data_IF_610535213739
#
_entry.id   IF_610535213739
#
_cell.length_a   1.000
_cell.length_b   1.000
_cell.length_c   1.000
_cell.angle_alpha   90.00
_cell.angle_beta   90.00
_cell.angle_gamma   90.00
#
_symmetry.space_group_name_H-M   'P 1'
#
loop_
_entity.id
_entity.type
_entity.pdbx_description
1 polymer ?
#
# COMPACT_ATOMS: atom_id res chain seq x y z
N UNK A 1 -4.82 -19.89 -9.22
CA UNK A 1 -4.62 -18.38 -9.95
C UNK A 1 -5.01 -17.44 -9.56
N UNK A 2 -4.33 -16.79 -8.83
CA UNK A 2 -5.10 -15.02 -8.17
C UNK A 2 -5.19 -14.36 -9.83
N UNK A 3 -6.47 -14.21 -9.91
CA UNK A 3 -6.84 -13.54 -10.79
C UNK A 3 -6.75 -12.14 -10.41
N UNK A 4 -6.07 -11.64 -10.84
CA UNK A 4 -5.16 -10.42 -10.39
C UNK A 4 -6.28 -9.53 -11.44
N UNK A 5 -7.08 -8.13 -11.36
CA UNK A 5 -7.93 -7.32 -11.92
C UNK A 5 -8.38 -5.77 -11.18
N UNK A 6 -8.51 -4.64 -12.17
CA UNK A 6 -9.30 -3.76 -11.15
C UNK A 6 -10.80 -4.54 -11.33
N UNK A 7 -11.73 -4.87 -11.90
CA UNK A 7 -12.74 -5.16 -11.62
C UNK A 7 -13.61 -4.31 -10.25
N UNK A 8 -12.92 -4.90 -9.22
CA UNK A 8 -13.06 -4.69 -7.86
C UNK A 8 -12.88 -3.18 -7.15
N UNK A 9 -12.45 -2.31 -8.14
CA UNK A 9 -12.38 -0.76 -7.90
C UNK A 9 -13.46 -0.07 -8.58
N UNK A 10 -13.72 0.82 -7.91
CA UNK A 10 -15.14 0.79 -8.00
C UNK A 10 -15.59 2.50 -8.62
N UNK A 11 -13.99 3.01 -8.48
CA UNK A 11 -13.51 4.79 -8.74
C UNK A 11 -12.65 4.48 -10.12
N UNK A 12 -12.91 5.38 -10.94
CA UNK A 12 -12.14 6.27 -11.97
C UNK A 12 -10.02 6.48 -11.10
N UNK A 13 -9.26 6.08 -11.93
CA UNK A 13 -8.24 6.44 -11.22
C UNK A 13 -7.96 7.95 -12.28
N UNK A 14 -6.73 8.20 -11.64
CA UNK A 14 -6.35 9.76 -12.62
C UNK A 14 -5.68 9.04 -14.29
N UNK A 15 -4.82 7.70 -14.14
CA UNK A 15 -4.95 7.22 -15.56
C UNK A 15 -6.37 6.93 -15.95
N UNK A 16 -7.68 6.08 -15.78
CA UNK A 16 -8.35 6.63 -16.48
C UNK A 16 -9.35 7.99 -16.70
N UNK A 17 -9.16 8.83 -15.98
CA UNK A 17 -9.28 10.06 -16.34
C UNK A 17 -8.55 10.43 -17.29
N UNK A 18 -7.20 10.97 -17.84
CA UNK A 18 -6.22 10.85 -18.50
C UNK A 18 -7.28 9.82 -20.08
N UNK A 19 -7.31 8.66 -19.93
CA UNK A 19 -7.37 8.02 -21.12
C UNK A 19 -9.15 8.83 -21.67
N UNK A 20 -9.82 9.42 -20.95
CA UNK A 20 -11.07 9.49 -21.15
C UNK A 20 -10.80 11.57 -21.54
N UNK A 21 -10.07 11.91 -21.20
CA UNK A 21 -9.65 13.34 -21.72
C UNK A 21 -8.63 13.17 -23.03
N UNK A 22 -8.34 12.41 -22.96
CA UNK A 22 -7.18 12.27 -24.58
C UNK A 22 -8.49 10.96 -25.70
N UNK A 23 -9.09 10.76 -25.37
CA UNK A 23 -10.17 9.86 -26.28
C UNK A 23 -9.19 8.91 -26.39
N UNK A 24 -8.78 8.11 -25.60
CA UNK A 24 -8.22 7.07 -25.33
C UNK A 24 -7.03 7.06 -26.15
N UNK A 25 -6.03 8.11 -26.69
CA UNK A 25 -4.94 8.48 -27.55
C UNK A 25 -3.78 8.34 -26.75
N UNK A 26 -3.94 8.56 -25.02
CA UNK A 26 -2.78 8.56 -23.82
C UNK A 26 -2.17 6.95 -23.85
N UNK A 27 -0.68 6.59 -23.63
CA UNK A 27 -0.50 5.83 -23.26
C UNK A 27 -0.60 6.10 -21.79
N UNK A 28 -1.33 5.21 -20.87
CA UNK A 28 -0.83 4.83 -19.93
C UNK A 28 -0.53 3.56 -18.97
N UNK A 29 0.76 3.22 -18.28
CA UNK A 29 1.40 2.46 -17.73
C UNK A 29 1.79 2.83 -16.22
N UNK A 30 1.47 1.25 -15.11
CA UNK A 30 2.17 0.92 -13.72
C UNK A 30 3.10 0.43 -14.04
N UNK A 31 4.18 0.28 -12.88
CA UNK A 31 5.04 -0.49 -12.61
C UNK A 31 5.23 -0.74 -10.80
N UNK A 32 5.35 -1.66 -10.56
CA UNK A 32 5.24 -1.85 -9.10
C UNK A 32 5.93 -2.97 -8.42
N UNK A 33 6.41 -2.70 -7.39
CA UNK A 33 6.78 -4.39 -6.45
C UNK A 33 6.07 -5.61 -6.75
N UNK A 34 4.43 -5.05 -6.61
CA UNK A 34 3.05 -5.91 -6.18
C UNK A 34 2.22 -5.73 -7.49
N UNK A 35 1.30 -6.55 -7.24
CA UNK A 35 0.06 -6.79 -8.16
C UNK A 35 -1.25 -5.64 -7.96
N UNK A 36 -0.83 -5.42 -6.49
CA UNK A 36 -1.93 -4.42 -6.01
C UNK A 36 -1.87 -3.60 -6.57
N UNK A 37 -0.50 -3.08 -5.83
CA UNK A 37 -0.05 -1.38 -6.51
C UNK A 37 0.13 -1.03 -7.46
N UNK A 38 0.50 -1.77 -8.34
CA UNK A 38 0.69 -1.72 -9.94
C UNK A 38 -0.84 -1.99 -10.20
N UNK A 39 -1.99 -2.45 -10.10
CA UNK A 39 -3.41 -2.06 -10.55
C UNK A 39 -4.22 -1.19 -10.51
N UNK A 40 -4.10 -0.56 -8.63
CA UNK A 40 -4.63 0.56 -8.39
C UNK A 40 -4.21 1.41 -9.15
N UNK A 41 -2.48 1.74 -9.41
CA UNK A 41 -2.47 2.30 -10.35
C UNK A 41 -3.11 3.21 -11.21
N UNK A 42 -2.81 1.90 -12.31
CA UNK A 42 -2.74 1.81 -13.47
C UNK A 42 -4.36 1.84 -13.69
N UNK A 43 -5.85 1.67 -13.17
CA UNK A 43 -6.70 1.77 -13.29
C UNK A 43 -7.26 0.70 -14.19
N UNK A 44 -8.24 1.10 -14.92
CA UNK A 44 -9.36 0.05 -15.88
C UNK A 44 -9.27 -0.02 -17.20
N UNK A 45 -9.07 1.95 -17.74
CA UNK A 45 -8.35 2.04 -19.24
C UNK A 45 -7.16 2.01 -19.20
N UNK A 46 -6.05 1.50 -18.60
CA UNK A 46 -4.50 1.70 -18.88
C UNK A 46 -4.36 0.36 -19.86
N UNK A 47 -2.98 1.07 -20.28
CA UNK A 47 -2.75 0.02 -21.81
C UNK A 47 -1.54 -1.46 -20.93
N UNK A 48 -1.24 -0.94 -19.56
CA UNK A 48 -0.53 -2.48 -18.66
C UNK A 48 0.07 -1.75 -17.50
N UNK A 49 -0.05 -2.84 -16.26
CA UNK A 49 0.19 -2.73 -15.49
C UNK A 49 1.43 -3.64 -15.17
N UNK A 50 2.29 -3.36 -14.48
CA UNK A 50 3.29 -4.77 -14.82
C UNK A 50 3.91 -4.59 -13.00
N UNK A 51 4.70 -6.15 -12.33
CA UNK A 51 4.54 -5.96 -10.96
C UNK A 51 5.86 -7.15 -11.37
N UNK A 52 6.49 -7.31 -10.32
CA UNK A 52 7.39 -8.81 -10.01
C UNK A 52 6.80 -10.01 -9.69
N UNK A 53 6.69 -11.29 -10.41
CA UNK A 53 6.42 -12.34 -9.53
C UNK A 53 7.32 -12.73 -8.63
N UNK A 54 6.48 -13.13 -7.92
CA UNK A 54 7.28 -14.15 -6.57
C UNK A 54 7.75 -15.23 -6.69
N UNK A 55 7.40 -15.84 -7.99
CA UNK A 55 7.75 -17.15 -8.41
C UNK A 55 9.33 -17.20 -9.02
N UNK A 56 9.27 -16.51 -9.83
CA UNK A 56 10.41 -16.26 -11.11
C UNK A 56 11.13 -15.39 -11.57
N UNK A 57 10.90 -13.77 -10.18
CA UNK A 57 11.43 -12.72 -10.57
C UNK A 57 11.15 -11.76 -12.11
N UNK A 58 10.41 -12.30 -12.36
CA UNK A 58 10.05 -11.72 -14.16
C UNK A 58 8.96 -10.91 -13.63
N UNK A 59 9.16 -9.49 -14.80
CA UNK A 59 7.53 -8.89 -14.89
C UNK A 59 6.63 -9.40 -15.60
N UNK A 60 5.44 -9.21 -14.41
CA UNK A 60 3.93 -9.91 -14.84
C UNK A 60 3.17 -8.85 -14.69
N UNK A 61 1.55 -9.21 -15.99
CA UNK A 61 0.91 -8.49 -16.18
C UNK A 61 -0.28 -9.40 -15.72
N UNK A 62 -1.66 -8.73 -15.99
CA UNK A 62 -2.58 -9.57 -16.04
C UNK A 62 -2.72 -9.41 -17.51
N UNK A 63 -4.01 -10.74 -17.56
CA UNK A 63 -4.93 -10.69 -19.10
C UNK A 63 -5.84 -9.28 -19.33
N UNK A 64 -6.20 -8.73 -18.41
CA UNK A 64 -7.12 -7.41 -18.09
C UNK A 64 -6.23 -6.62 -19.46
N UNK A 65 -5.56 -6.37 -19.27
CA UNK A 65 -4.32 -5.61 -20.14
C UNK A 65 -4.34 -6.11 -21.72
N UNK A 66 -3.91 -4.92 -22.52
CA UNK A 66 -3.47 -5.31 -23.85
C UNK A 66 -2.62 -6.53 -23.93
N UNK A 67 -1.40 -7.04 -23.06
CA UNK A 67 -0.40 -8.22 -22.64
C UNK A 67 0.72 -7.06 -22.41
N UNK A 68 1.99 -8.46 -23.09
CA UNK A 68 3.43 -7.60 -22.39
C UNK A 68 3.89 -6.94 -23.67
N UNK A 69 4.17 -5.65 -23.98
CA UNK A 69 5.10 -5.07 -24.62
C UNK A 69 6.36 -6.22 -25.46
N UNK A 70 6.98 -6.11 -26.26
CA UNK A 70 7.74 -6.90 -26.48
C UNK A 70 9.22 -6.50 -25.91
N UNK A 71 9.48 -4.95 -25.78
CA UNK A 71 9.94 -4.76 -24.85
C UNK A 71 10.36 -4.90 -23.45
N UNK A 72 9.38 -5.60 -22.64
CA UNK A 72 9.11 -6.09 -21.91
C UNK A 72 9.60 -7.56 -21.48
N UNK A 73 8.86 -8.57 -22.63
CA UNK A 73 9.08 -9.49 -22.49
C UNK A 73 10.65 -10.09 -23.02
N UNK A 74 11.09 -9.06 -23.81
CA UNK A 74 12.82 -8.84 -23.95
C UNK A 74 13.36 -9.03 -23.06
N UNK A 75 13.46 -8.03 -22.24
CA UNK A 75 13.46 -7.92 -20.63
C UNK A 75 13.56 -8.84 -19.56
N UNK A 76 12.59 -9.69 -19.76
CA UNK A 76 12.01 -11.07 -19.17
C UNK A 76 12.98 -12.10 -19.55
N UNK A 77 13.34 -11.85 -20.61
CA UNK A 77 14.18 -13.37 -21.42
C UNK A 77 15.32 -12.87 -21.66
N UNK A 78 15.69 -11.68 -21.73
CA UNK A 78 17.01 -11.56 -22.19
C UNK A 78 17.89 -11.79 -21.13
N UNK A 79 19.43 -11.30 -21.76
CA UNK A 79 20.98 -11.62 -21.30
C UNK A 79 20.87 -10.51 -19.72
N UNK A 80 20.27 -9.07 -19.60
CA UNK A 80 20.17 -8.32 -18.71
C UNK A 80 18.87 -8.69 -17.89
N UNK A 81 18.30 -10.06 -17.71
CA UNK A 81 17.06 -10.32 -17.03
C UNK A 81 17.65 -10.28 -15.39
N UNK A 82 16.65 -10.57 -14.31
CA UNK A 82 17.08 -10.35 -13.26
C UNK A 82 17.80 -12.34 -12.95
N UNK A 83 17.22 -12.55 -13.74
CA UNK A 83 17.50 -14.21 -13.07
C UNK A 83 19.02 -14.14 -13.61
N UNK A 84 19.61 -13.16 -14.65
CA UNK A 84 20.81 -13.58 -15.38
C UNK A 84 21.73 -13.19 -14.07
N UNK A 85 21.28 -12.41 -13.66
CA UNK A 85 21.91 -11.02 -12.49
C UNK A 85 22.54 -11.45 -11.03
N UNK A 86 20.83 -12.40 -10.40
CA UNK A 86 20.72 -12.60 -8.89
C UNK A 86 21.99 -12.90 -8.38
N UNK A 87 22.07 -14.34 -8.76
CA UNK A 87 23.53 -15.31 -7.72
C UNK A 87 24.55 -13.62 -8.08
N UNK A 88 24.48 -12.45 -8.45
CA UNK A 88 25.82 -11.60 -8.63
C UNK A 88 25.64 -10.39 -7.30
N UNK A 89 24.24 -10.17 -7.20
CA UNK A 89 23.48 -9.36 -6.37
C UNK A 89 24.17 -9.45 -4.57
N UNK A 90 24.51 -8.47 -4.28
CA UNK A 90 24.93 -8.88 -2.91
C UNK A 90 24.56 -7.40 -2.38
N UNK A 91 24.07 -7.18 -1.28
CA UNK A 91 23.65 -5.89 -0.89
C UNK A 91 24.43 -5.75 0.52
N UNK A 92 25.57 -4.52 0.53
CA UNK A 92 26.04 -4.72 1.29
C UNK A 92 25.73 -2.68 2.06
N UNK A 93 26.22 -2.14 3.14
CA UNK A 93 26.04 -0.81 3.47
C UNK A 93 26.77 -0.08 2.00
N UNK A 94 26.28 1.08 1.52
CA UNK A 94 26.79 2.02 0.43
C UNK A 94 27.89 2.51 0.65
N UNK A 95 27.57 3.53 1.86
CA UNK A 95 28.05 4.57 2.91
C UNK A 95 28.81 3.30 3.96
N UNK A 96 30.28 4.50 4.08
CA UNK A 96 30.90 3.55 5.43
C UNK A 96 29.90 3.80 6.41
N UNK A 97 30.08 2.87 7.34
CA UNK A 97 29.40 2.90 8.64
C UNK A 97 29.17 3.73 9.42
N UNK A 98 29.91 4.78 9.69
CA UNK A 98 30.09 5.86 10.53
C UNK A 98 29.10 6.90 9.97
N UNK A 99 28.58 6.82 8.58
CA UNK A 99 27.01 7.80 8.08
C UNK A 99 26.09 7.30 8.39
N UNK A 100 25.99 6.25 8.94
CA UNK A 100 24.67 5.58 9.26
C UNK A 100 24.27 6.20 10.85
N UNK A 101 23.18 6.38 10.98
CA UNK A 101 23.18 6.95 12.32
C UNK A 101 22.81 5.71 13.06
N UNK A 102 23.70 5.79 14.73
CA UNK A 102 23.62 5.25 15.22
C UNK A 102 22.36 5.49 16.04
N UNK A 103 22.05 3.91 16.45
CA UNK A 103 20.58 3.81 16.78
C UNK A 103 21.05 2.51 18.24
N UNK A 104 20.41 3.18 19.50
CA UNK A 104 20.90 2.75 20.83
C UNK A 104 20.96 1.14 20.54
N UNK A 105 20.00 0.70 20.14
CA UNK A 105 19.77 -0.42 20.07
C UNK A 105 20.51 -1.66 19.29
N UNK A 106 21.37 -1.37 18.43
CA UNK A 106 22.05 -2.39 17.58
C UNK A 106 23.41 -2.62 18.23
N UNK A 107 23.41 -3.66 18.58
CA UNK A 107 24.75 -4.27 19.67
C UNK A 107 25.73 -4.81 18.57
N UNK A 108 25.41 -4.63 17.47
CA UNK A 108 26.30 -5.01 16.59
C UNK A 108 26.67 -3.94 15.51
N UNK A 109 28.23 -3.41 15.43
CA UNK A 109 28.67 -2.51 14.53
C UNK A 109 29.31 -3.05 13.35
N UNK A 110 29.01 -4.33 13.63
CA UNK A 110 28.95 -5.20 12.09
C UNK A 110 27.95 -4.47 10.57
N UNK A 111 28.84 -4.70 9.50
CA UNK A 111 28.12 -4.14 8.48
C UNK A 111 27.38 -5.14 8.21
N UNK A 112 25.77 -5.11 7.73
CA UNK A 112 25.28 -6.07 7.28
C UNK A 112 25.12 -6.87 5.61
N UNK A 113 25.16 -7.89 5.22
CA UNK A 113 25.21 -8.31 3.89
C UNK A 113 24.31 -9.55 3.73
N UNK A 114 23.43 -9.07 2.56
CA UNK A 114 22.83 -10.56 2.14
C UNK A 114 22.60 -10.27 0.73
N UNK A 115 22.72 -11.38 0.66
CA UNK A 115 22.92 -12.26 -0.78
C UNK A 115 21.45 -12.86 -1.54
N UNK A 116 21.02 -13.00 -2.59
CA UNK A 116 19.93 -13.43 -3.33
C UNK A 116 20.11 -14.73 -4.27
N UNK A 117 19.20 -15.79 -4.08
CA UNK A 117 19.98 -17.43 -4.83
C UNK A 117 18.22 -17.63 -4.81
N UNK A 118 18.12 -18.17 -6.40
CA UNK A 118 16.81 -19.02 -6.52
C UNK A 118 16.57 -20.03 -5.65
N UNK A 119 17.75 -20.71 -4.76
CA UNK A 119 18.25 -22.15 -4.13
C UNK A 119 17.72 -21.26 -2.55
N UNK A 120 17.42 -20.35 -2.42
CA UNK A 120 16.62 -19.81 -1.10
C UNK A 120 15.02 -19.60 -1.26
N UNK A 121 14.62 -20.17 0.02
CA UNK A 121 13.45 -20.09 0.20
C UNK A 121 12.86 -18.91 0.58
N UNK A 122 11.88 -17.91 -0.46
CA UNK A 122 11.97 -16.92 -0.45
C UNK A 122 12.39 -15.81 -0.88
N UNK A 123 13.21 -16.00 -2.09
CA UNK A 123 13.83 -14.96 -2.58
C UNK A 123 13.37 -13.94 -3.68
N UNK A 124 12.52 -14.23 -4.22
CA UNK A 124 11.99 -12.81 -4.60
C UNK A 124 11.44 -11.89 -3.66
N UNK A 125 10.19 -12.61 -2.81
CA UNK A 125 9.55 -11.83 -1.73
C UNK A 125 10.67 -10.92 -1.20
N UNK A 126 12.15 -11.41 -0.41
CA UNK A 126 13.17 -10.81 -0.09
C UNK A 126 13.50 -9.77 -1.07
N UNK A 127 13.65 -10.03 -2.09
CA UNK A 127 14.16 -9.15 -2.79
C UNK A 127 13.24 -7.88 -3.23
N UNK A 128 12.07 -8.12 -3.01
CA UNK A 128 11.38 -6.85 -2.70
C UNK A 128 11.22 -5.96 -2.15
N UNK A 129 11.70 -6.23 -1.22
CA UNK A 129 12.09 -5.28 0.31
C UNK A 129 13.22 -5.05 0.13
N UNK A 130 13.93 -5.16 -0.49
CA UNK A 130 15.55 -4.60 -0.54
C UNK A 130 15.61 -3.52 -1.60
N UNK A 131 16.82 -2.50 -1.37
CA UNK A 131 16.61 -1.86 -2.40
C UNK A 131 16.93 -2.17 -4.00
N UNK A 132 17.14 -3.27 -4.12
CA UNK A 132 17.12 -3.90 -5.90
C UNK A 132 15.81 -4.12 -6.33
N UNK A 133 15.07 -3.64 -5.11
CA UNK A 133 13.67 -3.74 -6.45
C UNK A 133 13.06 -2.45 -6.96
N UNK A 134 13.97 -1.64 -6.78
CA UNK A 134 13.92 0.18 -7.04
C UNK A 134 14.65 -0.20 -8.14
N UNK A 135 16.20 -0.71 -7.83
CA UNK A 135 16.91 -0.48 -9.27
C UNK A 135 16.22 -1.59 -10.49
N UNK A 136 15.60 -2.59 -10.20
CA UNK A 136 14.68 -3.04 -11.39
C UNK A 136 13.63 -2.54 -12.15
N UNK A 137 12.71 -1.49 -11.22
CA UNK A 137 11.85 -0.85 -11.43
C UNK A 137 12.43 0.71 -11.87
N UNK A 138 13.27 0.67 -11.83
CA UNK A 138 14.09 1.91 -12.94
C UNK A 138 14.81 0.92 -14.10
N UNK A 139 15.21 -0.12 -14.28
CA UNK A 139 15.45 -0.52 -15.47
C UNK A 139 13.92 -1.24 -16.38
N UNK A 140 12.91 -1.40 -15.41
CA UNK A 140 11.98 -1.57 -16.77
C UNK A 140 11.57 0.10 -17.22
N UNK A 141 11.39 1.01 -16.27
CA UNK A 141 10.93 2.05 -17.07
C UNK A 141 11.60 2.72 -17.92
N UNK A 142 13.13 2.63 -18.12
CA UNK A 142 14.23 2.59 -18.75
C UNK A 142 13.49 2.15 -19.98
N UNK A 143 12.85 1.00 -19.93
CA UNK A 143 12.62 0.25 -21.25
C UNK A 143 11.41 0.83 -22.15
N UNK A 144 10.60 1.50 -20.49
CA UNK A 144 9.04 2.13 -21.36
C UNK A 144 9.61 3.54 -21.96
N UNK A 145 10.62 4.19 -21.32
CA UNK A 145 11.28 5.41 -21.93
C UNK A 145 11.72 5.23 -22.92
N UNK A 146 12.38 4.16 -23.22
CA UNK A 146 13.39 4.03 -24.89
C UNK A 146 12.37 3.20 -25.64
N UNK A 147 11.29 2.71 -25.45
CA UNK A 147 10.64 2.26 -26.43
C UNK A 147 9.31 1.93 -26.68
N UNK A 148 8.97 2.88 -25.42
CA UNK A 148 7.59 3.11 -25.67
C UNK A 148 6.76 4.57 -26.17
N UNK A 149 7.69 5.12 -26.47
CA UNK A 149 7.15 6.57 -27.51
C UNK A 149 6.65 7.63 -26.44
N UNK A 150 7.17 7.36 -25.22
CA UNK A 150 6.82 8.90 -24.73
C UNK A 150 7.16 10.21 -24.89
N UNK A 151 6.27 11.07 -24.78
CA UNK A 151 6.27 12.32 -25.14
C UNK A 151 6.60 12.61 -26.62
N UNK A 152 6.04 11.59 -27.62
CA UNK A 152 6.48 11.68 -28.66
C UNK A 152 4.96 12.28 -29.45
N UNK A 153 3.85 12.38 -28.33
CA UNK A 153 2.93 12.35 -28.60
C UNK A 153 2.17 13.26 -28.62
N UNK A 154 0.68 13.71 -29.53
CA UNK A 154 0.13 15.06 -29.53
C UNK A 154 -0.67 15.36 -27.63
N UNK A 155 -1.14 14.01 -27.23
CA UNK A 155 -1.31 14.16 -25.78
C UNK A 155 -0.29 13.67 -24.74
N UNK A 156 -0.54 13.85 -23.42
CA UNK A 156 0.23 13.48 -22.61
C UNK A 156 -0.02 11.86 -22.14
N UNK A 157 0.95 11.60 -21.99
CA UNK A 157 1.08 9.81 -21.23
C UNK A 157 1.36 9.96 -20.13
N UNK A 158 1.40 8.57 -19.77
CA UNK A 158 1.34 8.66 -17.79
C UNK A 158 2.08 7.24 -17.53
N UNK A 159 3.34 7.48 -16.38
CA UNK A 159 4.20 6.15 -16.30
C UNK A 159 4.10 6.26 -14.93
N UNK A 160 3.23 5.42 -13.98
CA UNK A 160 3.17 5.38 -12.61
C UNK A 160 4.19 4.38 -12.49
N UNK A 161 5.03 4.50 -11.02
CA UNK A 161 6.60 4.01 -10.48
C UNK A 161 5.81 4.17 -8.90
N UNK A 162 5.95 2.66 -9.04
CA UNK A 162 5.89 2.45 -7.32
C UNK A 162 6.73 1.57 -6.81
N UNK A 163 8.07 2.68 -5.71
CA UNK A 163 9.12 2.12 -5.10
C UNK A 163 8.70 1.76 -4.08
N UNK A 164 9.68 0.88 -3.40
CA UNK A 164 9.49 0.40 -2.03
C UNK A 164 10.76 1.24 -0.98
N UNK A 165 10.14 1.55 0.14
CA UNK A 165 11.14 2.16 1.08
C UNK A 165 10.92 1.80 2.30
N UNK A 166 10.58 0.75 2.71
CA UNK A 166 10.32 0.03 3.99
C UNK A 166 11.74 -0.92 4.80
N UNK A 167 10.90 -1.30 5.39
CA UNK A 167 12.08 -2.38 5.89
C UNK A 167 12.52 -3.64 5.28
N UNK A 168 13.38 -4.20 5.60
CA UNK A 168 13.57 -5.51 4.67
C UNK A 168 13.26 -6.62 5.45
N UNK A 169 12.12 -7.51 4.14
CA UNK A 169 11.96 -8.73 4.82
C UNK A 169 10.31 -8.44 5.30
N UNK A 170 10.17 -7.07 5.45
CA UNK A 170 8.29 -6.46 6.07
C UNK A 170 8.77 -6.92 7.98
N UNK A 171 9.82 -7.40 8.36
CA UNK A 171 9.76 -6.85 9.91
C UNK A 171 10.26 -5.76 10.69
N UNK A 172 9.22 -4.93 11.22
CA UNK A 172 9.23 -3.94 12.31
C UNK A 172 10.53 -4.31 13.09
N UNK A 173 11.73 -5.12 12.96
CA UNK A 173 13.07 -5.39 13.46
C UNK A 173 13.26 -4.03 14.02
N UNK A 174 13.87 -3.50 14.99
CA UNK A 174 14.81 -2.47 15.46
C UNK A 174 16.31 -2.95 14.35
N UNK A 175 16.48 -4.20 14.09
CA UNK A 175 17.77 -4.78 13.78
C UNK A 175 17.82 -4.14 12.25
N UNK A 176 16.87 -3.73 11.54
CA UNK A 176 16.88 -3.35 10.08
C UNK A 176 17.23 -1.74 10.31
N UNK A 177 17.18 -1.00 11.08
CA UNK A 177 17.30 0.80 10.65
C UNK A 177 18.20 0.94 9.92
N UNK A 178 19.37 0.38 9.79
CA UNK A 178 20.70 0.89 8.58
C UNK A 178 20.35 0.09 7.55
N UNK A 179 19.54 -0.89 7.35
CA UNK A 179 19.66 -1.09 5.57
C UNK A 179 17.69 -0.50 5.35
N UNK A 180 17.23 0.24 6.05
CA UNK A 180 16.30 2.01 5.83
C UNK A 180 16.85 2.38 5.30
N UNK A 181 18.10 3.10 6.02
CA UNK A 181 18.64 4.36 5.53
C UNK A 181 19.31 3.92 4.31
N UNK A 182 20.27 2.91 4.06
CA UNK A 182 20.67 2.38 2.82
C UNK A 182 19.68 2.25 1.86
N UNK A 183 18.39 1.85 2.13
CA UNK A 183 17.78 1.40 0.92
C UNK A 183 16.81 3.18 0.23
N UNK A 184 16.72 4.36 1.68
CA UNK A 184 16.79 5.61 1.13
C UNK A 184 17.38 5.86 0.41
N UNK A 185 18.66 6.08 0.68
CA UNK A 185 19.81 6.53 -0.55
C UNK A 185 20.02 6.22 -1.46
N UNK A 186 20.22 4.50 -1.79
CA UNK A 186 19.91 4.12 -3.09
C UNK A 186 18.72 4.63 -3.56
N UNK A 187 17.52 4.75 -3.20
CA UNK A 187 16.62 5.24 -3.60
C UNK A 187 16.71 6.60 -4.72
N UNK A 188 17.66 7.73 -3.65
CA UNK A 188 17.45 8.99 -4.02
C UNK A 188 18.47 8.57 -5.15
N UNK A 189 19.44 7.83 -5.49
CA UNK A 189 20.45 7.80 -6.76
C UNK A 189 19.65 6.94 -7.58
N UNK A 190 18.09 6.34 -7.51
CA UNK A 190 18.23 5.67 -8.11
C UNK A 190 16.98 6.59 -9.19
N UNK A 191 16.14 7.36 -8.23
CA UNK A 191 15.37 9.13 -9.09
C UNK A 191 16.47 9.26 -9.74
N UNK A 192 16.94 9.71 -9.24
CA UNK A 192 18.25 10.85 -10.01
C UNK A 192 18.39 10.29 -11.43
N UNK A 193 18.55 8.79 -11.40
CA UNK A 193 18.81 8.42 -12.75
C UNK A 193 17.49 8.34 -13.78
N UNK A 194 16.31 8.52 -13.27
CA UNK A 194 15.58 7.93 -13.63
C UNK A 194 15.14 9.89 -14.61
N UNK A 195 15.20 10.81 -13.48
CA UNK A 195 14.59 12.32 -14.13
C UNK A 195 16.04 12.59 -14.95
N UNK A 196 17.49 12.18 -14.74
CA UNK A 196 18.46 12.40 -16.30
C UNK A 196 17.83 12.00 -16.73
N UNK A 197 17.12 10.43 -16.86
CA UNK A 197 16.44 9.91 -18.40
C UNK A 197 15.53 10.48 -19.13
N UNK A 198 14.20 11.00 -18.15
CA UNK A 198 13.71 11.87 -18.49
C UNK A 198 13.69 12.67 -19.34
N UNK A 199 14.86 13.82 -18.64
CA UNK A 199 15.30 14.98 -19.26
C UNK A 199 15.56 15.16 -20.70
N UNK A 200 16.89 13.53 -20.91
CA UNK A 200 17.77 13.76 -22.07
C UNK A 200 16.42 12.93 -23.10
N UNK A 201 15.44 12.08 -22.98
CA UNK A 201 14.62 11.73 -23.63
C UNK A 201 13.28 12.11 -23.92
N UNK A 202 13.06 13.12 -23.06
CA UNK A 202 11.27 13.33 -23.35
C UNK A 202 11.45 15.14 -22.78
N UNK A 203 12.36 15.66 -22.21
CA UNK A 203 12.62 16.94 -21.27
C UNK A 203 12.21 17.08 -20.17
N UNK A 204 12.72 17.49 -19.07
CA UNK A 204 11.69 17.96 -17.75
C UNK A 204 10.89 18.99 -17.72
N UNK A 205 10.53 19.84 -18.59
CA UNK A 205 9.68 21.12 -19.36
C UNK A 205 8.49 20.81 -19.83
N UNK A 206 8.59 19.21 -20.46
CA UNK A 206 7.76 18.64 -21.24
C UNK A 206 6.92 17.32 -20.41
N UNK A 207 7.50 17.04 -18.70
CA UNK A 207 7.23 16.69 -17.95
C UNK A 207 6.71 17.22 -16.61
N UNK A 208 5.60 16.73 -16.38
CA UNK A 208 4.92 16.95 -15.09
C UNK A 208 5.20 15.51 -14.02
N UNK A 209 6.16 15.70 -13.24
CA UNK A 209 6.40 14.75 -12.24
C UNK A 209 5.30 15.07 -11.04
N UNK A 210 5.09 14.45 -10.11
CA UNK A 210 4.24 13.95 -9.17
C UNK A 210 4.79 13.08 -8.37
N UNK A 211 5.10 13.53 -7.21
CA UNK A 211 6.22 12.50 -6.06
C UNK A 211 5.16 12.39 -4.62
N UNK A 212 5.17 11.37 -4.25
CA UNK A 212 4.60 11.31 -2.76
C UNK A 212 4.81 9.81 -2.16
N UNK A 213 4.08 9.67 -1.19
CA UNK A 213 4.67 8.39 -0.09
C UNK A 213 3.21 8.10 0.17
N UNK A 214 3.33 6.84 0.30
CA UNK A 214 1.92 5.98 0.71
C UNK A 214 2.01 5.87 2.63
N UNK A 215 3.12 6.50 2.99
CA UNK A 215 3.18 6.57 4.55
C UNK A 215 4.89 6.53 4.64
N UNK A 216 5.04 7.06 6.19
CA UNK A 216 6.40 7.03 7.35
C UNK A 216 6.62 5.84 7.46
N UNK A 217 8.00 5.48 7.69
CA UNK A 217 8.61 4.51 8.10
C UNK A 217 8.40 5.50 9.81
N UNK A 218 7.72 4.92 10.88
CA UNK A 218 8.48 4.90 12.36
C UNK A 218 8.82 3.85 13.12
N UNK A 219 10.01 3.50 13.88
CA UNK A 219 10.08 2.74 14.77
C UNK A 219 8.80 3.09 16.23
N UNK A 220 9.17 1.98 16.43
CA UNK A 220 8.42 1.99 17.72
C UNK A 220 8.44 2.70 18.64
N UNK A 221 9.46 3.10 19.04
CA UNK A 221 10.57 4.08 19.86
C UNK A 221 9.73 5.38 19.90
N UNK A 222 9.82 6.07 18.69
CA UNK A 222 9.57 7.79 19.07
C UNK A 222 8.84 8.31 19.48
N UNK A 223 7.95 7.66 21.00
CA UNK A 223 7.61 8.45 21.76
C UNK A 223 8.77 9.41 22.53
N UNK A 224 8.84 10.82 22.31
CA UNK A 224 10.02 11.44 23.47
C UNK A 224 10.27 11.08 24.94
N UNK A 225 8.72 11.00 25.52
CA UNK A 225 8.99 11.61 26.72
C UNK A 225 8.42 10.41 27.37
N UNK A 226 9.02 8.95 27.29
CA UNK A 226 8.71 7.81 28.18
C UNK A 226 7.36 7.31 28.43
N UNK A 227 6.43 7.96 27.95
CA UNK A 227 5.23 7.44 28.17
C UNK A 227 4.81 6.32 27.16
N UNK A 228 4.62 5.16 28.25
CA UNK A 228 4.50 3.80 27.70
C UNK A 228 3.08 3.93 27.59
N UNK A 229 2.68 4.17 26.42
CA UNK A 229 1.48 4.01 25.83
C UNK A 229 1.20 2.63 26.12
N UNK A 230 0.25 2.35 27.22
CA UNK A 230 -0.26 0.99 27.45
C UNK A 230 -0.76 0.40 26.17
N UNK A 231 -0.07 -0.36 25.55
CA UNK A 231 0.01 -1.10 23.87
C UNK A 231 -0.51 -1.95 24.41
N UNK A 232 -1.49 -3.52 23.75
CA UNK A 232 -2.04 -4.78 23.93
C UNK A 232 -2.00 -5.50 22.31
N UNK A 233 -2.64 -6.28 22.68
CA UNK A 233 -2.68 -7.22 21.19
C UNK A 233 -4.41 -7.46 21.19
N UNK A 234 -5.10 -7.07 20.42
CA UNK A 234 -6.54 -7.24 19.78
C UNK A 234 -6.53 -8.26 18.81
N UNK A 235 -6.96 -9.58 19.20
CA UNK A 235 -7.17 -10.90 18.45
C UNK A 235 -8.34 -10.77 18.00
N UNK A 236 -8.45 -10.29 17.06
CA UNK A 236 -9.93 -10.80 16.04
C UNK A 236 -10.78 -11.99 15.92
N UNK A 237 -9.69 -13.38 15.76
CA UNK A 237 -10.69 -14.15 16.08
C UNK A 237 -11.42 -14.53 17.45
N UNK A 238 -10.40 -14.71 18.30
CA UNK A 238 -10.80 -14.35 19.81
C UNK A 238 -12.31 -13.76 19.93
N UNK A 239 -12.00 -12.50 19.13
CA UNK A 239 -13.01 -11.11 19.97
C UNK A 239 -14.64 -11.80 19.39
N UNK A 240 -14.24 -12.47 17.44
CA UNK A 240 -15.59 -12.86 16.56
C UNK A 240 -15.67 -14.38 17.73
N UNK A 241 -15.38 -15.40 17.92
CA UNK A 241 -15.67 -16.68 18.66
C UNK A 241 -16.65 -16.27 20.23
N UNK A 242 -16.18 -15.16 20.67
CA UNK A 242 -17.00 -14.37 21.99
C UNK A 242 -18.14 -13.87 21.48
N UNK A 243 -17.92 -13.45 20.46
CA UNK A 243 -19.29 -12.44 20.00
C UNK A 243 -20.28 -13.59 19.46
N UNK A 244 -19.32 -14.69 18.88
CA UNK A 244 -20.86 -15.70 18.22
C UNK A 244 -21.46 -16.22 19.69
N UNK A 245 -20.75 -16.54 20.24
CA UNK A 245 -21.16 -17.44 21.81
C UNK A 245 -21.92 -16.46 22.50
N UNK A 246 -21.87 -15.12 22.68
CA UNK A 246 -22.89 -14.30 23.08
C UNK A 246 -23.85 -14.11 22.13
N UNK A 247 -24.30 -13.90 21.13
CA UNK A 247 -25.08 -13.75 20.08
C UNK A 247 -26.10 -15.41 20.03
N UNK A 248 -25.17 -16.57 20.15
CA UNK A 248 -25.62 -17.34 20.08
C UNK A 248 -26.83 -17.42 21.42
N UNK A 249 -26.39 -17.10 22.99
CA UNK A 249 -27.27 -17.42 24.04
C UNK A 249 -28.41 -16.85 23.96
N UNK A 250 -28.46 -15.17 23.02
CA UNK A 250 -29.17 -14.39 23.00
C UNK A 250 -30.48 -15.04 21.91
N UNK A 251 -30.06 -15.56 20.76
CA UNK A 251 -30.81 -15.93 19.16
C UNK A 251 -30.71 -16.97 18.82
N UNK A 252 -30.33 -18.49 19.96
CA UNK A 252 -30.28 -19.76 19.42
C UNK A 252 -28.50 -20.21 19.28
N UNK A 253 -28.35 -21.09 19.41
CA UNK A 253 -27.44 -21.95 19.74
C UNK A 253 -27.18 -23.19 17.92
N UNK A 254 -28.02 -22.93 17.71
CA UNK A 254 -27.90 -23.37 16.20
C UNK A 254 -27.11 -22.89 14.85
N UNK A 255 -26.92 -21.57 15.03
CA UNK A 255 -26.56 -20.31 14.04
C UNK A 255 -25.35 -19.80 14.29
N UNK A 256 -24.12 -19.84 13.51
CA UNK A 256 -23.13 -19.25 13.45
C UNK A 256 -23.70 -17.13 13.27
N UNK A 257 -23.50 -16.20 14.20
CA UNK A 257 -23.99 -15.04 13.63
C UNK A 257 -23.38 -14.39 13.08
N UNK A 258 -21.88 -14.85 13.14
CA UNK A 258 -20.60 -13.77 12.38
C UNK A 258 -20.29 -14.51 11.44
N UNK A 259 -19.99 -13.89 10.74
CA UNK A 259 -19.31 -14.58 9.71
C UNK A 259 -17.89 -14.23 9.32
N UNK A 260 -17.57 -13.11 9.86
CA UNK A 260 -15.83 -12.95 9.59
C UNK A 260 -15.00 -11.61 9.79
N UNK A 261 -14.18 -11.02 9.95
CA UNK A 261 -13.27 -10.18 10.03
C UNK A 261 -12.37 -9.87 9.10
N UNK A 262 -12.33 -8.67 8.74
CA UNK A 262 -11.65 -8.01 7.58
C UNK A 262 -11.52 -6.50 7.94
N UNK A 263 -9.92 -5.79 8.31
CA UNK A 263 -9.27 -4.95 7.87
C UNK A 263 -10.35 -3.97 9.24
N UNK A 264 -10.16 -4.32 10.69
CA UNK A 264 -11.32 -3.60 11.44
C UNK A 264 -12.93 -3.50 11.32
N UNK A 265 -13.27 -4.52 10.80
CA UNK A 265 -14.37 -4.80 10.50
C UNK A 265 -14.92 -5.98 10.62
N UNK A 266 -16.27 -6.28 11.30
CA UNK A 266 -16.97 -7.38 11.29
C UNK A 266 -18.34 -7.57 10.57
N UNK A 267 -18.00 -8.46 10.04
CA UNK A 267 -19.26 -9.27 8.49
C UNK A 267 -19.88 -10.34 9.77
N UNK A 268 -21.63 -9.60 9.73
CA UNK A 268 -22.20 -10.71 10.45
C UNK A 268 -23.16 -11.73 9.36
N UNK A 269 -23.70 -13.09 9.98
CA UNK A 269 -24.60 -13.45 8.82
C UNK A 269 -26.27 -13.04 8.49
N UNK A 270 -26.00 -12.27 7.64
CA UNK A 270 -26.94 -11.52 7.04
C UNK A 270 -28.33 -12.76 6.72
N UNK A 271 -27.50 -13.52 6.03
CA UNK A 271 -28.43 -14.80 5.49
C UNK A 271 -29.07 -15.32 6.95
N UNK A 272 -28.34 -15.99 8.16
CA UNK A 272 -28.91 -16.56 9.16
C UNK A 272 -29.60 -15.52 10.08
N UNK A 273 -29.47 -14.51 9.96
CA UNK A 273 -30.45 -13.20 10.57
C UNK A 273 -32.01 -12.83 9.71
N UNK A 274 -31.92 -12.87 8.47
CA UNK A 274 -33.35 -13.02 7.63
C UNK A 274 -33.93 -14.17 8.20
N UNK A 275 -33.17 -14.86 7.94
CA UNK A 275 -33.74 -16.60 8.26
C UNK A 275 -34.53 -16.75 9.83
N UNK A 276 -33.80 -16.24 10.38
CA UNK A 276 -34.61 -15.91 11.84
C UNK A 276 -35.80 -14.58 12.40
N UNK A 277 -35.63 -13.91 11.13
CA UNK A 277 -36.71 -13.04 11.24
C UNK A 277 -36.02 -11.96 12.08
N UNK A 278 -34.80 -11.61 12.69
CA UNK A 278 -34.25 -10.88 13.64
C UNK A 278 -34.04 -9.25 12.97
N UNK A 279 -34.45 -8.17 13.63
CA UNK A 279 -34.09 -6.74 13.29
C UNK A 279 -32.57 -7.04 13.35
N UNK A 280 -31.96 -6.47 12.14
CA UNK A 280 -30.56 -6.27 12.03
C UNK A 280 -29.86 -5.48 12.45
N UNK A 281 -30.49 -4.11 13.15
CA UNK A 281 -30.28 -2.70 13.89
C UNK A 281 -29.94 -3.54 15.26
N UNK A 282 -31.23 -4.38 15.49
CA UNK A 282 -30.86 -4.40 16.97
C UNK A 282 -29.86 -5.56 17.11
N UNK A 283 -29.72 -6.17 16.42
CA UNK A 283 -28.52 -6.96 16.95
C UNK A 283 -27.54 -6.77 16.40
N UNK A 284 -26.92 -5.76 15.39
CA UNK A 284 -25.79 -4.65 15.63
C UNK A 284 -25.40 -3.88 16.71
N UNK A 285 -26.44 -3.25 17.31
CA UNK A 285 -26.01 -2.48 18.34
C UNK A 285 -25.67 -3.03 19.77
N UNK A 286 -26.53 -4.64 19.40
CA UNK A 286 -26.03 -5.35 21.01
C UNK A 286 -24.99 -5.91 20.70
N UNK A 287 -24.21 -6.58 19.52
CA UNK A 287 -23.25 -6.86 18.99
C UNK A 287 -21.89 -5.73 19.18
N UNK A 288 -22.29 -4.94 18.93
CA UNK A 288 -21.54 -3.39 19.05
C UNK A 288 -21.41 -3.07 20.44
N UNK A 289 -22.42 -2.76 21.45
CA UNK A 289 -22.24 -3.00 23.28
C UNK A 289 -21.37 -4.00 23.56
N UNK A 290 -21.18 -5.56 23.21
CA UNK A 290 -20.28 -6.25 23.53
C UNK A 290 -19.30 -5.99 23.19
N UNK A 291 -18.63 -5.92 22.04
CA UNK A 291 -17.41 -5.25 21.29
C UNK A 291 -16.77 -4.40 22.34
N UNK A 292 -17.00 -3.10 22.32
CA UNK A 292 -16.88 -1.97 23.07
C UNK A 292 -16.18 -2.54 24.32
N UNK A 293 -16.31 -3.58 25.21
CA UNK A 293 -16.01 -3.85 26.77
C UNK A 293 -14.92 -5.03 26.10
N UNK A 294 -14.48 -5.00 25.02
CA UNK A 294 -12.51 -5.49 24.71
C UNK A 294 -11.61 -4.81 25.06
N UNK A 295 -11.12 -5.40 26.06
CA UNK A 295 -9.46 -4.50 26.12
C UNK A 295 -9.10 -3.61 24.53
N UNK A 296 -8.53 -2.36 24.82
CA UNK A 296 -8.12 -1.82 23.35
C UNK A 296 -8.93 -1.33 22.17
N UNK A 297 -10.18 -1.50 22.30
CA UNK A 297 -11.46 -1.16 21.76
C UNK A 297 -11.60 0.40 22.42
N UNK A 298 -11.62 1.47 21.65
CA UNK A 298 -11.61 2.91 21.44
C UNK A 298 -13.40 3.49 21.44
N UNK A 299 -13.29 2.60 20.12
CA UNK A 299 -15.16 2.69 19.46
C UNK A 299 -15.54 1.36 18.68
N UNK A 300 -16.94 1.05 18.71
CA UNK A 300 -17.15 0.47 17.82
C UNK A 300 -18.81 1.04 17.66
N UNK A 301 -18.50 1.55 15.53
CA UNK A 301 -19.14 2.16 14.59
C UNK A 301 -20.23 1.01 14.00
N UNK A 302 -21.62 1.14 14.42
CA UNK A 302 -22.48 0.22 13.51
C UNK A 302 -22.47 0.91 11.70
N UNK A 303 -23.15 -0.42 10.95
CA UNK A 303 -22.71 0.15 9.58
C UNK A 303 -24.55 1.00 9.33
N UNK A 304 -25.33 1.09 10.37
CA UNK A 304 -26.64 1.85 9.97
C UNK A 304 -26.41 3.31 10.77
N UNK A 305 -25.14 3.14 11.86
CA UNK A 305 -24.96 4.70 12.78
C UNK A 305 -24.33 5.75 11.62
N UNK A 306 -23.56 4.54 10.78
CA UNK A 306 -22.89 5.63 9.85
C UNK A 306 -23.60 6.20 8.15
N UNK A 307 -24.88 5.93 8.28
CA UNK A 307 -26.12 6.01 7.23
C UNK A 307 -26.53 7.00 7.74
N UNK A 308 -27.04 7.13 9.42
CA UNK A 308 -28.11 7.61 9.79
C UNK A 308 -28.10 9.16 10.95
N UNK A 309 -26.84 8.89 11.33
CA UNK A 309 -26.24 9.17 12.43
C UNK A 309 -25.65 10.56 12.44
N UNK A 310 -25.66 11.71 13.39
CA UNK A 310 -24.73 12.40 13.37
C UNK A 310 -23.08 12.39 13.25
N UNK A 311 -22.80 12.82 12.03
CA UNK A 311 -21.33 12.64 12.19
C UNK A 311 -20.20 13.66 12.99
N UNK A 312 -19.24 13.24 13.80
CA UNK A 312 -18.07 13.94 14.13
C UNK A 312 -17.08 13.80 13.17
N UNK A 313 -16.20 13.93 13.37
CA UNK A 313 -14.91 14.17 12.52
C UNK A 313 -14.14 12.52 11.73
N UNK A 314 -14.14 11.97 13.10
CA UNK A 314 -13.59 10.26 12.96
C UNK A 314 -14.73 9.70 12.55
N UNK A 315 -16.49 9.73 12.71
CA UNK A 315 -17.41 8.99 11.99
C UNK A 315 -17.31 9.20 10.44
N UNK A 316 -17.04 10.47 10.15
CA UNK A 316 -17.09 11.29 8.74
C UNK A 316 -15.82 10.78 8.20
N UNK A 317 -14.80 10.37 8.58
CA UNK A 317 -13.83 9.60 7.74
C UNK A 317 -13.94 8.39 7.42
N UNK A 318 -14.72 7.37 7.91
CA UNK A 318 -15.42 6.24 7.92
C UNK A 318 -16.39 6.05 6.85
N UNK A 319 -16.85 7.37 6.91
CA UNK A 319 -17.92 7.05 6.42
C UNK A 319 -17.81 7.24 4.85
N UNK A 320 -16.99 8.53 4.62
CA UNK A 320 -15.85 8.40 3.11
C UNK A 320 -14.92 7.67 2.83
N UNK A 321 -14.45 6.41 3.80
CA UNK A 321 -13.53 5.61 3.60
C UNK A 321 -14.34 4.16 2.99
N UNK A 322 -15.40 4.11 3.55
CA UNK A 322 -16.51 2.80 3.14
C UNK A 322 -17.37 2.93 1.99
N UNK A 323 -17.39 1.67 1.48
CA UNK A 323 -18.60 1.51 0.48
C UNK A 323 -19.98 0.87 1.29
N UNK A 324 -20.96 1.46 0.70
CA UNK A 324 -22.16 1.05 1.66
C UNK A 324 -22.77 -0.53 1.16
N UNK A 325 -22.14 -1.33 0.41
CA UNK A 325 -22.25 -2.61 -0.36
C UNK A 325 -21.45 -3.59 0.09
N UNK A 326 -20.47 -3.08 0.51
CA UNK A 326 -19.36 -3.66 1.23
C UNK A 326 -18.71 -3.53 2.09
N UNK A 327 -19.46 -2.70 3.17
CA UNK A 327 -18.89 -2.55 4.54
C UNK A 327 -18.94 -3.53 5.26
N UNK A 328 -18.55 -3.44 6.49
CA UNK A 328 -19.15 -4.73 7.68
C UNK A 328 -20.50 -4.26 8.33
N UNK A 329 -20.90 -4.99 9.17
CA UNK A 329 -21.99 -4.39 9.89
C UNK A 329 -21.32 -3.77 10.92
N UNK A 330 -20.40 -4.16 11.77
CA UNK A 330 -19.21 -3.18 13.09
C UNK A 330 -17.82 -2.65 12.08
N UNK A 331 -17.75 -1.91 12.59
CA UNK A 331 -16.45 -1.19 12.64
C UNK A 331 -15.66 -0.86 13.60
N UNK A 332 -14.35 -1.62 14.29
CA UNK A 332 -13.85 -1.32 15.57
C UNK A 332 -12.88 -0.32 15.31
N UNK A 333 -12.84 0.35 15.93
CA UNK A 333 -11.85 1.66 16.05
C UNK A 333 -10.97 0.99 17.82
N UNK A 334 -9.52 0.80 17.28
CA UNK A 334 -8.62 0.06 18.67
C UNK A 334 -7.70 1.70 18.98
N UNK A 335 -7.62 1.34 20.54
CA UNK A 335 -6.79 2.45 21.02
C UNK A 335 -4.95 2.65 20.23
N UNK A 336 -4.91 4.01 19.94
CA UNK A 336 -3.46 4.12 19.27
C UNK A 336 -2.58 3.23 20.42
N UNK A 337 -1.30 2.62 19.54
CA UNK A 337 -0.15 1.84 19.70
C UNK A 337 -0.97 0.24 20.64
N UNK A 338 -2.36 0.32 19.94
CA UNK A 338 -2.71 -1.24 20.10
C UNK A 338 -2.38 -2.04 18.57
N UNK A 339 -2.08 -3.56 18.64
CA UNK A 339 -1.82 -3.98 17.78
C UNK A 339 -2.86 -5.15 17.30
N UNK A 340 -2.98 -5.04 15.85
CA UNK A 340 -3.91 -6.36 15.53
C UNK A 340 -3.16 -7.69 15.27
N UNK A 341 -3.29 -8.65 15.30
CA UNK A 341 -2.43 -9.80 15.54
C UNK A 341 -3.29 -11.23 15.09
N UNK A 342 -3.30 -11.43 14.22
CA UNK A 342 -4.65 -12.48 13.06
C UNK A 342 -4.53 -13.87 13.38
N UNK A 343 -3.60 -13.95 14.45
CA UNK A 343 -3.20 -15.48 15.00
C UNK A 343 -2.75 -16.23 13.31
N UNK A 344 -1.83 -15.65 12.43
CA UNK A 344 -1.54 -16.11 11.24
C UNK A 344 -0.19 -15.64 11.15
N UNK A 345 0.66 -16.55 10.86
CA UNK A 345 2.41 -16.54 10.96
C UNK A 345 2.14 -16.12 9.72
N UNK A 346 1.76 -15.92 8.74
CA UNK A 346 2.00 -15.40 7.25
C UNK A 346 1.29 -14.19 7.21
N UNK A 347 0.69 -13.61 8.28
CA UNK A 347 0.57 -12.12 7.99
C UNK A 347 0.66 -11.16 9.48
N UNK A 348 1.15 -9.97 8.69
CA UNK A 348 1.73 -8.72 9.68
C UNK A 348 0.77 -8.44 11.01
N UNK A 349 1.48 -8.46 12.08
CA UNK A 349 1.28 -7.99 13.01
C UNK A 349 0.65 -6.04 12.69
N UNK A 350 -0.32 -5.76 12.74
CA UNK A 350 -0.68 -3.79 12.01
C UNK A 350 -1.19 -3.46 13.70
N UNK A 351 0.23 -1.96 13.47
CA UNK A 351 0.35 -1.40 14.56
C UNK A 351 -0.99 0.02 14.26
N UNK A 352 -1.84 0.04 15.10
CA UNK A 352 -2.96 0.98 15.39
C UNK A 352 -2.67 2.74 15.48
N UNK A 353 -2.78 3.31 14.72
CA UNK A 353 -1.73 5.01 14.82
C UNK A 353 -3.48 5.42 14.40
N UNK A 354 -3.24 6.18 15.28
CA UNK A 354 -4.35 7.50 15.11
C UNK A 354 -4.42 8.94 14.55
N UNK A 355 -2.48 8.99 14.23
CA UNK A 355 -2.03 10.34 13.64
C UNK A 355 -2.57 10.01 12.54
N UNK A 356 -2.73 11.03 11.54
CA UNK A 356 -2.41 11.41 10.22
C UNK A 356 -1.16 11.03 9.17
N UNK A 357 -0.83 10.47 8.65
CA UNK A 357 0.73 10.12 8.41
C UNK A 357 0.60 10.78 7.44
N UNK A 358 1.55 12.14 7.77
CA UNK A 358 1.97 13.39 6.56
C UNK A 358 2.96 12.68 5.56
N UNK A 359 2.84 12.52 3.93
CA UNK A 359 3.66 12.65 3.55
C UNK A 359 4.44 13.83 2.28
N UNK A 360 5.13 13.87 2.12
CA UNK A 360 5.37 14.87 1.04
C UNK A 360 4.62 15.01 -0.22
N UNK A 361 4.18 15.74 -1.00
CA UNK A 361 3.50 16.00 -2.35
C UNK A 361 4.28 16.49 -3.08
N UNK A 362 5.19 16.36 -3.84
CA UNK A 362 6.07 17.08 -4.97
C UNK A 362 5.41 17.25 -5.93
N UNK A 363 5.13 18.63 -6.54
CA UNK A 363 5.11 18.58 -8.16
C UNK A 363 6.35 19.58 -8.91
N UNK A 364 6.96 18.79 -9.66
CA UNK A 364 8.10 19.68 -10.84
C UNK A 364 8.20 19.43 -12.30
N UNK A 365 8.15 20.65 -12.67
CA UNK A 365 8.58 20.67 -14.34
C UNK A 365 7.31 21.40 -14.90
N UNK A 366 7.15 21.10 -16.02
CA UNK A 366 6.18 21.85 -16.99
C UNK A 366 5.84 23.39 -16.57
N UNK A 367 6.87 24.12 -16.07
CA UNK A 367 6.66 25.46 -16.12
C UNK A 367 6.00 25.96 -14.85
N UNK A 368 5.78 25.00 -13.61
CA UNK A 368 5.92 24.82 -12.30
C UNK A 368 6.83 26.10 -11.77
N UNK A 369 6.20 27.06 -11.01
CA UNK A 369 7.13 28.21 -10.39
C UNK A 369 7.23 27.50 -8.73
N UNK A 370 8.83 27.74 -8.32
CA UNK A 370 9.26 26.99 -7.30
C UNK A 370 8.34 27.58 -5.70
N UNK A 371 7.85 26.81 -5.34
CA UNK A 371 6.52 27.17 -3.88
C UNK A 371 6.78 26.41 -2.44
N UNK A 372 6.64 26.40 -1.94
CA UNK A 372 7.03 25.56 -0.94
C UNK A 372 5.62 25.81 0.19
N UNK A 373 4.76 25.12 0.09
CA UNK A 373 3.41 25.34 0.86
C UNK A 373 3.20 23.98 1.98
N UNK A 374 3.25 24.60 3.41
CA UNK A 374 2.62 23.47 4.13
C UNK A 374 1.21 24.32 4.82
N UNK A 375 0.66 23.03 4.54
CA UNK A 375 -1.20 22.67 5.16
C UNK A 375 -1.47 21.71 5.80
N UNK A 376 -1.81 21.82 6.63
CA UNK A 376 -2.29 20.79 8.01
C UNK A 376 -3.37 20.32 7.79
N UNK A 377 -4.27 20.72 7.10
CA UNK A 377 -5.36 20.83 7.28
C UNK A 377 -5.97 20.66 5.52
N UNK A 378 -6.02 20.86 4.56
CA UNK A 378 -7.00 20.97 3.26
C UNK A 378 -5.76 21.50 2.47
N UNK A 379 -6.04 20.38 1.79
CA UNK A 379 -5.49 21.06 -0.15
C UNK A 379 -6.63 20.65 -1.11
N UNK A 380 -7.04 22.19 -0.63
CA UNK A 380 -7.54 22.75 -2.07
C UNK A 380 -7.17 22.74 -3.25
N UNK A 381 -7.42 22.26 -4.17
CA UNK A 381 -6.95 22.43 -5.44
C UNK A 381 -7.90 23.83 -5.96
N UNK A 382 -6.94 24.85 -6.41
CA UNK A 382 -7.90 25.56 -7.36
C UNK A 382 -8.85 25.21 -8.35
N UNK A 383 -10.16 25.72 -7.78
CA UNK A 383 -11.42 25.16 -8.47
C UNK A 383 -11.26 25.90 -10.09
N UNK A 384 -10.34 26.84 -10.60
CA UNK A 384 -11.02 27.78 -11.87
C UNK A 384 -9.28 27.15 -12.69
N UNK A 385 -9.08 26.03 -12.84
CA UNK A 385 -7.80 25.65 -13.66
C UNK A 385 -8.52 24.41 -14.43
N UNK A 386 -10.33 24.51 -14.53
CA UNK A 386 -11.00 23.41 -15.88
C UNK A 386 -12.15 24.23 -16.11
N UNK A 387 -11.43 25.50 -17.08
CA UNK A 387 -12.03 25.68 -18.20
C UNK A 387 -11.57 25.89 -19.45
#
# INVERSE_FOLDING_TARGET
KENYSPKNLFSSTIGDELKIASQGRSDVYSIAPDAESAILSAGHAANGAFWMDNTNGKWATTTYYKGIPWYVDRYNNGPESLASRLETMVWTPTLPMEKYDAFPYVLDDLPFRYTFSEKFANCYPNLKTSPFINKEINRLALQFLEYGGFGTRSCPDMLSITYYAGNYRGTMSKEYTREIQDTYYQLDQDIEKLLDTIDKKVGLANTLVVFTGSGYYKSEESYPDGLMVNGGEFHPKRCLALLNMYLMAIYGQHTSWVQGYYNNQIYLNRKAIEDAKLDLTTLQNKAAEFIQEFSGVQLVTTGRSLLTGDWNEGTAKFRQGTHHLRRGDLIIELQPGWKVNLDNPKEKVKIIRNNAVITPLVFMGNGLKPQHTVSYTHLTLPTNSLV
#
